data_IF_801333238679
#
_entry.id   IF_801333238679
#
_cell.length_a   1.000
_cell.length_b   1.000
_cell.length_c   1.000
_cell.angle_alpha   90.00
_cell.angle_beta   90.00
_cell.angle_gamma   90.00
#
_symmetry.space_group_name_H-M   'P 1'
#
loop_
_entity.id
_entity.type
_entity.pdbx_description
1 polymer ?
#
# COMPACT_ATOMS: atom_id res chain seq x y z
N UNK A 1 -7.46 -8.17 -24.17
CA UNK A 1 -7.35 -9.92 -24.25
C UNK A 1 -6.17 -9.90 -23.76
N UNK A 2 -5.77 -10.83 -22.75
CA UNK A 2 -4.40 -11.10 -22.15
C UNK A 2 -3.69 -12.54 -23.43
N UNK A 3 -2.46 -12.09 -23.50
CA UNK A 3 -1.57 -12.53 -24.64
C UNK A 3 -0.76 -13.46 -23.24
N UNK A 4 -0.67 -14.88 -23.36
CA UNK A 4 0.40 -14.98 -22.62
C UNK A 4 1.36 -15.89 -23.94
N UNK A 5 2.67 -15.87 -23.43
CA UNK A 5 3.60 -16.73 -24.44
C UNK A 5 4.52 -17.25 -23.58
N UNK A 6 5.01 -18.64 -24.56
CA UNK A 6 5.78 -19.54 -23.76
C UNK A 6 7.07 -18.76 -24.51
N UNK A 7 8.03 -19.48 -23.23
CA UNK A 7 9.56 -19.14 -23.72
C UNK A 7 10.40 -19.95 -23.22
N UNK A 8 11.11 -21.02 -23.91
CA UNK A 8 11.99 -21.83 -23.08
C UNK A 8 13.69 -21.42 -23.03
N UNK A 9 13.67 -21.23 -21.77
CA UNK A 9 15.28 -20.90 -21.53
C UNK A 9 15.89 -21.74 -21.62
N UNK A 10 17.78 -21.27 -21.89
CA UNK A 10 18.74 -21.96 -22.52
C UNK A 10 18.95 -23.15 -21.10
N UNK A 11 18.32 -23.25 -20.64
CA UNK A 11 18.33 -24.50 -19.45
C UNK A 11 17.32 -25.44 -19.91
N UNK A 12 16.71 -24.99 -20.36
CA UNK A 12 15.62 -26.37 -21.31
C UNK A 12 14.06 -25.65 -19.96
N UNK A 13 14.46 -24.72 -19.08
CA UNK A 13 13.10 -24.63 -18.58
C UNK A 13 12.01 -23.90 -19.08
N UNK A 14 11.04 -24.09 -18.92
CA UNK A 14 9.54 -23.29 -19.39
C UNK A 14 9.30 -22.10 -18.75
N UNK A 15 9.15 -21.13 -19.72
CA UNK A 15 8.82 -19.81 -18.80
C UNK A 15 7.61 -19.41 -19.49
N UNK A 16 6.68 -18.58 -18.65
CA UNK A 16 5.27 -18.25 -19.31
C UNK A 16 5.08 -16.77 -19.43
N UNK A 17 5.22 -15.81 -20.33
CA UNK A 17 4.71 -14.43 -20.31
C UNK A 17 3.66 -14.18 -20.39
N UNK A 18 2.79 -13.42 -19.52
CA UNK A 18 1.83 -12.52 -19.88
C UNK A 18 1.61 -11.37 -20.13
N UNK A 19 1.25 -10.75 -21.01
CA UNK A 19 0.65 -9.34 -21.32
C UNK A 19 -0.48 -8.83 -21.41
N UNK A 20 -1.14 -8.10 -20.16
CA UNK A 20 -2.68 -7.77 -20.97
C UNK A 20 -2.50 -6.62 -21.05
N UNK A 21 -3.23 -6.24 -22.45
CA UNK A 21 -3.57 -4.96 -22.78
C UNK A 21 -4.86 -4.93 -23.19
N UNK A 22 -5.85 -3.52 -22.41
CA UNK A 22 -6.84 -2.71 -22.69
C UNK A 22 -6.98 -1.46 -23.14
N UNK A 23 -7.57 -0.74 -23.90
CA UNK A 23 -7.83 0.57 -24.51
C UNK A 23 -7.93 1.36 -23.49
N UNK A 24 -7.15 2.75 -23.31
CA UNK A 24 -7.54 3.43 -22.31
C UNK A 24 -6.73 3.36 -20.79
N UNK A 25 -6.21 1.81 -20.69
CA UNK A 25 -5.89 1.47 -19.31
C UNK A 25 -4.26 0.95 -19.42
N UNK A 26 -3.11 0.69 -17.87
CA UNK A 26 -2.31 0.53 -18.28
C UNK A 26 -1.92 -1.13 -18.41
N UNK A 27 -0.90 -1.05 -18.83
CA UNK A 27 0.03 -2.46 -19.66
C UNK A 27 0.20 -3.25 -18.59
N UNK A 28 -0.27 -5.00 -18.37
CA UNK A 28 0.17 -5.41 -17.03
C UNK A 28 1.25 -6.63 -17.62
N UNK A 29 2.24 -6.60 -17.37
CA UNK A 29 3.04 -7.89 -17.82
C UNK A 29 3.42 -8.73 -16.67
N UNK A 30 3.74 -9.84 -16.55
CA UNK A 30 4.32 -10.92 -15.28
C UNK A 30 4.83 -11.99 -16.27
N UNK A 31 5.85 -12.75 -15.60
CA UNK A 31 6.40 -13.98 -16.24
C UNK A 31 6.29 -15.05 -15.19
N UNK A 32 5.97 -16.34 -15.43
CA UNK A 32 5.53 -17.20 -14.93
C UNK A 32 6.01 -18.48 -15.05
N UNK A 33 6.78 -19.63 -14.13
CA UNK A 33 7.22 -20.96 -14.70
C UNK A 33 5.85 -21.92 -15.03
N UNK A 34 5.10 -22.10 -14.11
CA UNK A 34 3.76 -22.93 -14.44
C UNK A 34 2.39 -22.19 -15.14
N UNK A 35 2.40 -22.17 -16.31
CA UNK A 35 1.07 -22.50 -17.34
C UNK A 35 -0.04 -22.12 -16.34
N UNK A 36 -0.66 -22.47 -15.51
CA UNK A 36 -1.33 -22.72 -14.23
C UNK A 36 -1.73 -21.15 -13.74
N UNK A 37 -0.63 -21.15 -13.30
CA UNK A 37 -0.19 -19.86 -12.33
C UNK A 37 -0.09 -18.64 -12.96
N UNK A 38 0.31 -18.43 -14.92
CA UNK A 38 -0.09 -17.92 -15.65
C UNK A 38 -1.55 -17.43 -15.79
N UNK A 39 -2.31 -18.21 -16.22
CA UNK A 39 -3.69 -18.52 -16.15
C UNK A 39 -4.62 -17.88 -15.27
N UNK A 40 -4.36 -18.17 -14.26
CA UNK A 40 -4.86 -17.27 -12.89
C UNK A 40 -4.51 -16.05 -12.64
N UNK A 41 -3.45 -15.42 -12.86
CA UNK A 41 -3.06 -14.49 -12.83
C UNK A 41 -3.92 -13.52 -13.85
N UNK A 42 -3.83 -14.31 -14.82
CA UNK A 42 -4.03 -13.26 -16.24
C UNK A 42 -5.78 -12.67 -15.99
N UNK A 43 -6.26 -13.73 -15.42
CA UNK A 43 -7.76 -14.03 -15.44
C UNK A 43 -8.15 -12.93 -13.91
N UNK A 44 -7.37 -12.92 -12.96
CA UNK A 44 -7.39 -12.49 -11.74
C UNK A 44 -6.84 -10.65 -12.14
N UNK A 45 -6.06 -10.45 -12.79
CA UNK A 45 -5.45 -9.11 -13.30
C UNK A 45 -6.58 -8.22 -14.70
N UNK A 46 -6.97 -9.45 -15.20
CA UNK A 46 -8.14 -8.67 -16.24
C UNK A 46 -9.34 -8.05 -15.82
N UNK A 47 -9.77 -9.07 -14.41
CA UNK A 47 -10.77 -8.64 -13.29
C UNK A 47 -10.49 -7.06 -12.79
N UNK A 48 -9.45 -6.96 -12.48
CA UNK A 48 -8.39 -5.89 -11.64
C UNK A 48 -8.40 -4.75 -12.53
N UNK A 49 -7.86 -5.07 -13.68
CA UNK A 49 -7.85 -3.88 -14.68
C UNK A 49 -9.08 -3.02 -14.93
N UNK A 50 -10.63 -4.30 -15.57
CA UNK A 50 -11.77 -3.59 -15.90
C UNK A 50 -12.34 -2.94 -14.54
N UNK A 51 -12.10 -3.03 -13.41
CA UNK A 51 -12.36 -2.88 -11.90
C UNK A 51 -11.91 -1.68 -11.71
N UNK A 52 -10.47 -0.85 -12.45
CA UNK A 52 -9.70 0.01 -12.03
C UNK A 52 -8.99 -0.17 -11.02
N UNK A 53 -9.24 -1.54 -10.35
CA UNK A 53 -8.27 -1.57 -9.22
C UNK A 53 -6.71 -2.09 -9.42
N UNK A 54 -6.12 -2.63 -10.62
CA UNK A 54 -5.12 -2.68 -11.02
C UNK A 54 -4.28 -1.72 -11.14
N UNK A 55 -4.60 -0.45 -11.31
CA UNK A 55 -3.36 0.77 -11.12
C UNK A 55 -2.60 1.22 -9.68
N UNK A 56 -4.17 1.02 -8.89
CA UNK A 56 -3.84 1.25 -7.39
C UNK A 56 -2.98 0.36 -6.80
N UNK A 57 -3.73 -1.39 -6.88
CA UNK A 57 -2.73 -2.23 -6.72
C UNK A 57 -1.09 -2.51 -7.00
N UNK A 58 -0.87 -1.94 -8.15
CA UNK A 58 0.09 -2.21 -8.85
C UNK A 58 1.30 -1.07 -8.22
N UNK A 59 1.19 0.14 -7.46
CA UNK A 59 1.63 0.97 -6.59
C UNK A 59 1.66 0.70 -5.26
N UNK A 60 0.42 0.13 -5.14
CA UNK A 60 0.15 -0.09 -3.52
C UNK A 60 1.71 -1.49 -3.49
N UNK A 61 1.88 -1.98 -4.71
CA UNK A 61 2.77 -3.38 -4.24
C UNK A 61 3.87 -2.25 -4.14
N UNK A 62 4.48 -1.56 -4.70
CA UNK A 62 6.01 -1.22 -4.66
C UNK A 62 6.27 0.12 -3.43
N UNK A 63 4.74 0.39 -2.92
CA UNK A 63 5.22 1.52 -1.66
C UNK A 63 4.57 0.78 -0.35
N UNK A 64 6.20 1.47 0.73
CA UNK A 64 5.79 1.03 2.02
C UNK A 64 4.99 1.93 2.57
N UNK A 65 4.77 1.85 3.98
CA UNK A 65 4.01 2.95 4.62
C UNK A 65 4.68 4.40 5.21
N UNK A 66 6.07 3.31 4.88
CA UNK A 66 6.94 5.14 4.99
C UNK A 66 7.29 6.20 3.88
N UNK A 67 7.13 5.47 2.81
CA UNK A 67 7.06 6.18 1.68
C UNK A 67 5.76 6.93 1.23
N UNK A 68 4.42 6.41 1.82
CA UNK A 68 3.56 7.25 1.73
C UNK A 68 3.74 8.30 2.87
N UNK A 69 3.72 8.07 4.17
CA UNK A 69 4.33 9.25 4.82
C UNK A 69 4.48 10.52 4.48
N UNK A 70 6.03 9.72 4.40
CA UNK A 70 7.15 10.87 3.53
C UNK A 70 6.42 11.74 2.14
N UNK A 71 5.68 10.96 1.37
CA UNK A 71 5.24 12.49 0.37
C UNK A 71 3.79 12.77 0.79
N UNK A 72 2.91 12.11 1.67
CA UNK A 72 2.13 13.05 2.51
C UNK A 72 2.67 14.68 3.30
N UNK A 73 3.82 13.63 4.09
CA UNK A 73 4.49 15.03 4.84
C UNK A 73 4.91 16.12 3.81
N UNK A 74 5.72 15.52 2.46
CA UNK A 74 6.16 16.67 1.62
C UNK A 74 5.45 17.30 0.43
N UNK A 75 4.21 16.97 0.57
CA UNK A 75 3.15 17.34 -0.95
C UNK A 75 1.85 17.92 0.03
N UNK A 76 1.31 17.29 0.65
CA UNK A 76 0.00 17.31 1.16
C UNK A 76 -0.19 18.48 2.57
N UNK A 77 0.99 17.96 3.42
CA UNK A 77 1.29 18.63 5.07
C UNK A 77 1.46 20.09 4.80
N UNK A 78 2.24 20.92 3.56
CA UNK A 78 2.61 22.02 3.32
C UNK A 78 1.47 22.89 3.11
N UNK A 79 0.38 22.45 2.92
CA UNK A 79 -0.98 23.06 2.08
C UNK A 79 -2.06 23.09 3.46
N UNK A 80 -1.90 22.15 4.45
CA UNK A 80 -2.25 22.63 6.30
C UNK A 80 -1.71 23.18 7.23
N UNK A 81 -1.35 24.00 7.06
CA UNK A 81 -0.13 24.23 7.74
C UNK A 81 -0.60 24.57 9.45
N UNK A 82 -2.03 24.61 9.87
CA UNK A 82 -2.31 24.46 11.06
C UNK A 82 -1.92 23.21 11.87
N UNK A 83 -2.16 22.06 11.16
CA UNK A 83 -2.11 20.74 11.46
C UNK A 83 -1.21 19.84 11.11
N UNK A 84 0.52 20.75 10.78
CA UNK A 84 1.04 20.13 9.98
C UNK A 84 2.22 19.29 11.12
N UNK A 85 2.25 20.30 12.07
CA UNK A 85 3.62 19.77 13.28
C UNK A 85 2.26 18.32 13.72
N UNK A 86 1.23 18.34 14.36
CA UNK A 86 0.70 17.58 14.86
C UNK A 86 1.00 16.04 14.06
N UNK A 87 0.48 16.12 12.76
CA UNK A 87 -0.13 15.45 11.78
C UNK A 87 1.39 14.84 11.16
N UNK A 88 2.61 15.89 11.36
CA UNK A 88 3.59 14.82 10.56
C UNK A 88 4.53 13.98 12.17
N UNK A 89 4.26 14.60 13.30
CA UNK A 89 4.50 13.53 14.28
C UNK A 89 3.66 12.10 14.13
N UNK A 90 2.13 12.09 14.30
CA UNK A 90 1.67 11.04 14.72
C UNK A 90 2.24 10.30 13.19
N UNK A 91 1.97 10.92 11.83
CA UNK A 91 2.39 9.96 11.17
C UNK A 91 3.93 9.08 10.94
N UNK A 92 5.44 10.17 11.80
CA UNK A 92 6.35 9.49 11.61
C UNK A 92 6.28 8.22 12.84
N UNK A 93 5.48 8.92 13.83
CA UNK A 93 5.06 6.99 14.63
C UNK A 93 4.52 6.02 14.02
N UNK A 94 4.13 6.09 13.45
CA UNK A 94 3.14 5.48 12.43
C UNK A 94 4.76 4.98 11.53
N UNK A 95 5.02 5.16 10.48
CA UNK A 95 6.60 5.27 9.81
C UNK A 95 7.53 4.31 10.64
N UNK A 96 7.60 4.58 11.94
CA UNK A 96 8.55 3.83 13.15
C UNK A 96 7.64 2.73 13.30
N UNK A 97 6.53 2.48 13.41
CA UNK A 97 5.70 0.81 13.69
C UNK A 97 5.72 -0.15 12.72
N UNK A 98 5.53 0.61 11.47
CA UNK A 98 5.11 -0.43 10.54
C UNK A 98 5.70 -0.10 8.97
N UNK A 99 6.75 0.89 8.72
CA UNK A 99 7.19 1.78 8.09
C UNK A 99 7.90 0.72 6.66
N UNK A 100 7.86 -0.11 7.52
CA UNK A 100 8.92 -1.43 6.15
C UNK A 100 7.38 -1.94 5.09
N UNK A 101 6.41 -1.90 6.16
CA UNK A 101 5.02 -2.58 5.62
C UNK A 101 5.12 -2.53 4.17
N UNK A 102 4.36 -3.00 3.56
CA UNK A 102 4.06 -2.65 2.18
C UNK A 102 2.46 -2.20 2.13
N UNK A 103 1.95 -0.85 1.27
CA UNK A 103 0.63 -0.58 1.72
C UNK A 103 -0.40 -2.09 1.01
N UNK A 104 0.49 -2.92 0.22
CA UNK A 104 -0.74 -4.09 -0.26
C UNK A 104 -0.63 -4.94 0.96
N UNK A 105 0.07 -4.41 2.07
CA UNK A 105 -0.05 -6.05 2.95
C UNK A 105 -0.50 -5.52 4.13
N UNK A 106 -0.83 -3.95 4.23
CA UNK A 106 -1.04 -3.14 5.46
C UNK A 106 -3.13 -3.42 5.68
N UNK A 107 -2.82 -4.31 6.85
CA UNK A 107 -4.06 -5.20 7.03
C UNK A 107 -5.27 -4.04 8.55
N UNK A 108 -6.23 -4.69 8.76
CA UNK A 108 -7.14 -3.56 9.72
C UNK A 108 -6.70 -4.41 11.38
N UNK A 109 -6.30 -5.65 10.48
CA UNK A 109 -5.63 -5.94 12.47
C UNK A 109 -4.40 -5.69 12.78
N UNK A 110 -3.41 -5.60 11.75
CA UNK A 110 -2.52 -4.87 12.10
C UNK A 110 -2.26 -3.55 12.58
N UNK A 111 -3.49 -2.36 12.14
CA UNK A 111 -3.88 -1.12 12.88
C UNK A 111 -4.20 -1.09 14.00
N UNK A 112 -5.30 -2.21 14.38
CA UNK A 112 -5.70 -2.23 15.59
C UNK A 112 -4.89 -2.93 16.83
N UNK A 113 -3.61 -3.88 16.42
CA UNK A 113 -2.51 -4.07 17.29
C UNK A 113 -1.63 -3.02 17.69
N UNK A 114 -1.26 -1.97 16.76
CA UNK A 114 -0.74 -0.80 16.89
C UNK A 114 -1.33 0.25 17.59
N UNK A 115 -2.72 0.37 17.63
CA UNK A 115 -3.29 1.58 18.18
C UNK A 115 -3.44 0.63 19.56
N UNK A 116 -3.48 -0.36 20.10
CA UNK A 116 -3.67 -0.90 21.72
C UNK A 116 -2.36 -0.79 21.97
N UNK A 117 -1.33 -0.67 21.39
CA UNK A 117 0.15 -0.61 21.91
C UNK A 117 0.32 0.86 22.62
N UNK A 118 -0.48 1.96 21.24
CA UNK A 118 -0.29 2.93 21.58
C UNK A 118 -1.20 3.59 22.94
N UNK A 119 -2.19 3.22 22.89
CA UNK A 119 -3.01 3.07 23.97
C UNK A 119 -1.80 3.03 25.29
N UNK A 120 -1.61 2.00 25.43
CA UNK A 120 -0.56 1.26 26.63
C UNK A 120 0.66 2.13 27.03
N UNK A 121 1.08 3.60 26.00
CA UNK A 121 2.39 4.05 25.92
C UNK A 121 2.00 4.86 27.20
N UNK A 122 2.86 4.77 28.47
CA UNK A 122 3.39 5.94 29.52
C UNK A 122 3.81 6.94 29.10
N UNK A 123 3.50 8.35 28.76
CA UNK A 123 3.68 9.56 28.23
C UNK A 123 4.63 9.96 29.39
N UNK A 124 5.72 10.85 29.32
CA UNK A 124 6.55 11.43 30.04
C UNK A 124 5.99 12.12 30.88
N UNK A 125 4.89 12.26 31.20
CA UNK A 125 3.81 12.76 32.56
C UNK A 125 3.59 11.46 33.12
N UNK A 126 3.88 9.93 33.17
CA UNK A 126 3.33 9.53 34.18
C UNK A 126 2.07 8.40 33.48
N UNK A 127 1.47 9.48 32.64
CA UNK A 127 -0.23 9.05 32.51
C UNK A 127 -0.17 8.36 30.93
N UNK A 128 -1.20 7.65 30.97
CA UNK A 128 -1.46 6.58 29.85
C UNK A 128 -1.69 7.63 29.28
N UNK A 129 -1.84 7.58 27.07
CA UNK A 129 -2.12 8.29 25.99
C UNK A 129 -3.99 8.21 26.78
N UNK A 130 -4.39 9.71 26.80
CA UNK A 130 -5.73 9.30 25.96
C UNK A 130 -6.16 8.65 25.06
N UNK A 131 -7.78 8.32 25.13
CA UNK A 131 -8.30 7.64 23.97
C UNK A 131 -8.40 8.31 22.53
N UNK A 132 -8.90 10.03 23.00
CA UNK A 132 -8.95 11.03 22.21
C UNK A 132 -7.67 11.18 21.52
N UNK A 133 -6.50 11.30 21.88
CA UNK A 133 -5.31 11.27 21.09
C UNK A 133 -4.47 9.85 20.44
N UNK A 134 -4.75 8.33 20.94
CA UNK A 134 -5.15 7.53 19.93
C UNK A 134 -5.68 7.73 18.71
N UNK A 135 -7.15 8.00 19.32
CA UNK A 135 -8.06 8.26 17.88
C UNK A 135 -7.57 9.19 16.45
N UNK A 136 -6.59 10.42 17.23
CA UNK A 136 -5.87 11.49 16.58
C UNK A 136 -4.74 10.55 15.24
N UNK A 137 -4.12 9.58 15.80
CA UNK A 137 -3.39 8.72 15.57
C UNK A 137 -3.65 8.34 14.01
N UNK A 138 -4.69 7.62 14.66
CA UNK A 138 -5.57 6.42 13.91
C UNK A 138 -5.90 7.39 12.27
N UNK A 139 -7.03 8.44 13.03
CA UNK A 139 -7.62 9.34 11.63
C UNK A 139 -6.35 9.93 11.02
N UNK A 140 -5.37 10.17 11.10
CA UNK A 140 -4.36 10.56 10.58
C UNK A 140 -3.31 10.08 9.29
N UNK A 141 -3.31 8.40 10.06
CA UNK A 141 -3.20 7.24 8.93
C UNK A 141 -4.28 7.19 8.15
N UNK A 142 -5.77 7.41 8.51
CA UNK A 142 -6.91 7.57 8.12
C UNK A 142 -6.53 8.22 6.76
N UNK A 143 -6.29 9.32 7.05
CA UNK A 143 -6.60 10.45 5.89
C UNK A 143 -5.44 10.11 5.01
N UNK A 144 -4.26 9.78 5.05
CA UNK A 144 -3.24 9.74 4.30
C UNK A 144 -3.51 8.74 3.28
N UNK A 145 -3.55 7.36 3.63
CA UNK A 145 -4.11 6.17 2.55
C UNK A 145 -5.62 6.97 2.03
N UNK A 146 -6.17 7.88 2.55
CA UNK A 146 -7.26 8.01 1.82
C UNK A 146 -7.16 9.03 0.47
N UNK A 147 -6.19 9.59 0.71
CA UNK A 147 -5.84 10.84 -0.15
C UNK A 147 -4.54 9.91 -1.41
N UNK A 148 -3.49 9.32 -0.83
CA UNK A 148 -3.03 8.00 -1.82
C UNK A 148 -4.07 7.40 -2.50
N UNK A 149 -4.98 6.90 -2.26
CA UNK A 149 -6.11 6.32 -3.39
C UNK A 149 -6.27 7.22 -4.10
N UNK A 150 -7.00 8.58 -3.58
CA UNK A 150 -7.74 9.32 -4.74
C UNK A 150 -6.23 9.58 -5.37
N UNK A 151 -5.63 10.16 -5.02
CA UNK A 151 -4.17 10.95 -6.27
C UNK A 151 -3.91 9.80 -7.30
#
# INVERSE_FOLDING_TARGET
MAQIRERVKKNGKKSFFVRIRMKGKPEATASFERLTDARLWAQHTETAIREGRYATTAEAQKHTVSDLVERYISDVLPRKPKIQAEYALQLKWWANQIGDVLLSDLSSSMISEHRDLLSEKITNRKTIISNARVNRYVAALSTTITTAVKE
#
